data_IF_676942958044
#
_entry.id   IF_676942958044
#
_cell.length_a   1.000
_cell.length_b   1.000
_cell.length_c   1.000
_cell.angle_alpha   90.00
_cell.angle_beta   90.00
_cell.angle_gamma   90.00
#
_symmetry.space_group_name_H-M   'P 1'
#
loop_
_entity.id
_entity.type
_entity.pdbx_description
1 polymer ?
#
# COMPACT_ATOMS: atom_id res chain seq x y z
N UNK A 1 -54.84 60.31 -21.30
CA UNK A 1 -54.12 60.53 -19.96
C UNK A 1 -53.64 59.54 -19.40
N UNK A 2 -52.50 59.24 -19.74
CA UNK A 2 -51.15 59.26 -18.91
C UNK A 2 -51.28 59.43 -18.04
N UNK A 3 -50.37 58.98 -16.46
CA UNK A 3 -49.41 58.96 -16.50
C UNK A 3 -49.12 57.18 -15.60
N UNK A 4 -47.70 56.66 -16.10
CA UNK A 4 -46.60 55.95 -14.98
C UNK A 4 -46.94 55.04 -13.75
N UNK A 5 -46.70 53.46 -13.54
CA UNK A 5 -45.55 53.12 -14.46
C UNK A 5 -44.15 53.62 -14.36
N UNK A 6 -43.60 53.53 -12.61
CA UNK A 6 -42.05 53.18 -12.57
C UNK A 6 -41.73 53.04 -11.04
N UNK A 7 -41.48 51.56 -10.65
CA UNK A 7 -41.19 50.78 -9.84
C UNK A 7 -40.23 49.88 -9.91
N UNK A 8 -40.08 49.71 -11.43
CA UNK A 8 -39.51 48.23 -11.66
C UNK A 8 -37.89 48.40 -12.30
N UNK A 9 -37.56 49.61 -12.24
CA UNK A 9 -35.88 50.05 -13.16
C UNK A 9 -34.88 50.38 -12.19
N UNK A 10 -35.26 50.26 -10.82
CA UNK A 10 -34.25 50.54 -9.41
C UNK A 10 -33.75 49.09 -8.97
N UNK A 11 -34.19 48.27 -8.93
CA UNK A 11 -33.72 46.96 -8.57
C UNK A 11 -32.80 46.26 -9.23
N UNK A 12 -32.99 46.61 -10.63
CA UNK A 12 -31.42 45.52 -11.90
C UNK A 12 -30.34 46.77 -11.59
N UNK A 13 -30.33 47.64 -11.21
CA UNK A 13 -29.12 48.74 -11.07
C UNK A 13 -28.51 48.27 -10.29
N UNK A 14 -28.61 48.02 -9.10
CA UNK A 14 -27.97 47.43 -7.95
C UNK A 14 -27.64 46.22 -7.75
N UNK A 15 -27.65 45.32 -8.51
CA UNK A 15 -27.61 43.99 -8.60
C UNK A 15 -26.33 44.02 -9.84
N UNK A 16 -26.47 44.87 -10.64
CA UNK A 16 -25.45 44.67 -11.60
C UNK A 16 -23.85 45.97 -10.65
N UNK A 17 -24.15 46.58 -9.74
CA UNK A 17 -23.07 47.20 -9.51
C UNK A 17 -22.49 46.69 -7.68
N UNK A 18 -23.26 45.73 -7.70
CA UNK A 18 -22.69 44.55 -6.28
C UNK A 18 -21.72 43.56 -7.05
N UNK A 19 -21.91 43.13 -8.42
CA UNK A 19 -20.85 42.21 -9.35
C UNK A 19 -19.60 43.18 -10.02
N UNK A 20 -19.27 44.78 -9.78
CA UNK A 20 -18.26 45.23 -10.44
C UNK A 20 -17.65 46.18 -9.33
N UNK A 21 -17.96 45.94 -7.96
CA UNK A 21 -17.21 46.75 -6.87
C UNK A 21 -16.45 45.12 -6.48
N UNK A 22 -16.18 44.42 -6.83
CA UNK A 22 -15.02 43.49 -6.08
C UNK A 22 -14.33 43.00 -6.96
N UNK A 23 -13.34 43.75 -7.70
CA UNK A 23 -12.40 44.04 -8.38
C UNK A 23 -11.21 45.27 -8.30
N UNK A 24 -10.33 44.69 -7.14
CA UNK A 24 -9.16 45.54 -7.09
C UNK A 24 -8.85 45.73 -5.43
N UNK A 25 -9.23 44.40 -4.75
CA UNK A 25 -8.03 44.58 -3.88
C UNK A 25 -7.06 43.61 -4.19
N UNK A 26 -5.62 43.87 -4.67
CA UNK A 26 -4.89 43.87 -3.73
C UNK A 26 -4.26 42.69 -3.43
N UNK A 27 -3.54 42.16 -4.20
CA UNK A 27 -2.43 40.82 -4.40
C UNK A 27 -1.53 41.84 -3.33
N UNK A 28 -1.54 41.38 -2.11
CA UNK A 28 -0.09 41.98 -1.38
C UNK A 28 0.49 40.45 -1.25
N UNK A 29 1.79 40.26 -2.07
CA UNK A 29 2.76 38.81 -2.65
C UNK A 29 3.42 38.88 -0.82
N UNK A 30 2.75 38.41 0.08
CA UNK A 30 3.41 38.25 0.74
C UNK A 30 3.55 36.53 1.06
N UNK A 31 4.43 36.32 0.37
CA UNK A 31 5.48 35.30 0.12
C UNK A 31 6.19 34.71 1.14
N UNK A 32 5.09 34.43 2.34
CA UNK A 32 5.49 33.59 3.20
C UNK A 32 6.79 32.24 2.78
N UNK A 33 7.49 32.43 2.87
CA UNK A 33 8.85 31.05 2.38
C UNK A 33 7.96 29.69 3.45
N UNK A 34 7.05 29.02 2.78
CA UNK A 34 7.31 27.91 3.32
C UNK A 34 8.66 27.10 2.11
N UNK A 35 9.40 26.71 3.80
CA UNK A 35 10.28 25.94 3.08
C UNK A 35 10.04 24.69 2.64
N UNK A 36 9.73 25.14 1.45
CA UNK A 36 10.20 23.68 0.56
C UNK A 36 11.20 23.51 0.46
N UNK A 37 11.71 22.84 1.29
CA UNK A 37 12.72 22.07 1.26
C UNK A 37 12.75 21.08 -0.13
N UNK A 38 13.52 21.73 -0.95
CA UNK A 38 14.10 21.33 -2.21
C UNK A 38 14.71 19.78 -1.78
N UNK A 39 14.04 18.92 -2.22
CA UNK A 39 14.98 17.63 -2.32
C UNK A 39 15.60 17.93 -3.42
N UNK A 40 16.83 18.23 -3.40
CA UNK A 40 17.93 18.26 -4.62
C UNK A 40 18.03 16.75 -5.19
N UNK A 41 17.79 16.74 -6.53
CA UNK A 41 17.56 15.56 -6.81
C UNK A 41 18.49 14.86 -6.81
N UNK A 42 18.22 13.27 -6.66
CA UNK A 42 19.58 12.55 -5.65
C UNK A 42 20.63 12.62 -6.55
N UNK A 43 21.71 12.83 -5.55
CA UNK A 43 23.41 13.00 -6.57
C UNK A 43 23.14 11.25 -7.59
N UNK A 44 23.79 11.84 -8.84
CA UNK A 44 24.27 10.53 -9.43
C UNK A 44 24.88 10.02 -9.16
N UNK A 45 23.93 8.52 -8.82
CA UNK A 45 24.38 6.77 -8.20
C UNK A 45 26.32 6.83 -8.84
N UNK A 46 26.60 6.79 -8.44
CA UNK A 46 28.76 6.86 -8.88
C UNK A 46 28.66 5.44 -9.84
N UNK A 47 29.59 5.67 -11.23
CA UNK A 47 29.73 4.49 -11.50
C UNK A 47 30.31 3.16 -11.38
N UNK A 48 29.36 2.21 -11.14
CA UNK A 48 29.67 1.08 -11.39
C UNK A 48 30.59 0.32 -11.58
N UNK A 49 31.50 -0.13 -10.86
CA UNK A 49 32.79 -0.55 -11.59
C UNK A 49 32.80 -1.27 -12.24
N UNK A 50 33.62 -1.61 -13.13
CA UNK A 50 34.11 -2.61 -14.88
C UNK A 50 34.05 -3.71 -13.71
N UNK A 51 33.92 -4.75 -14.88
CA UNK A 51 33.83 -6.44 -14.82
C UNK A 51 34.87 -6.59 -14.14
N UNK A 52 35.41 -7.27 -12.74
CA UNK A 52 36.68 -7.39 -11.95
C UNK A 52 37.88 -8.48 -12.61
N UNK A 53 36.97 -9.67 -13.50
CA UNK A 53 37.38 -11.08 -13.98
C UNK A 53 37.04 -12.00 -13.31
N UNK A 54 37.02 -13.30 -13.56
CA UNK A 54 36.20 -14.46 -13.42
C UNK A 54 36.62 -14.47 -12.00
N UNK A 55 35.86 -15.30 -11.28
CA UNK A 55 35.79 -15.54 -9.27
C UNK A 55 35.97 -14.08 -8.52
N UNK A 56 36.16 -13.03 -9.07
CA UNK A 56 36.09 -12.10 -8.39
C UNK A 56 34.53 -11.42 -8.18
N UNK A 57 34.26 -10.61 -7.25
CA UNK A 57 33.12 -9.46 -7.11
C UNK A 57 33.06 -8.06 -6.99
N UNK A 58 32.59 -7.62 -7.71
CA UNK A 58 33.11 -6.03 -7.72
C UNK A 58 31.61 -4.82 -7.40
N UNK A 59 31.59 -3.56 -7.26
CA UNK A 59 30.30 -3.18 -6.77
C UNK A 59 30.38 -1.76 -6.14
N UNK A 60 29.18 -1.19 -6.03
CA UNK A 60 28.96 -0.47 -4.95
C UNK A 60 28.03 -0.32 -3.55
N UNK A 61 28.22 0.33 -3.00
CA UNK A 61 26.83 0.18 -1.43
C UNK A 61 26.54 1.55 -1.17
N UNK A 62 24.73 1.83 -1.47
CA UNK A 62 24.35 2.69 -1.95
C UNK A 62 22.96 2.68 -0.99
N UNK A 63 22.66 4.12 -0.14
CA UNK A 63 21.61 3.74 0.51
C UNK A 63 19.95 3.67 -0.25
N UNK A 64 19.55 2.68 0.42
CA UNK A 64 17.63 2.31 -0.07
C UNK A 64 17.29 3.69 -0.53
N UNK A 65 17.28 4.58 0.48
CA UNK A 65 16.09 5.73 0.50
C UNK A 65 16.40 6.85 -0.13
N UNK A 66 17.96 7.39 -0.37
CA UNK A 66 18.90 8.46 -1.04
C UNK A 66 19.45 8.26 -2.00
N UNK A 67 19.65 7.05 -2.44
CA UNK A 67 20.70 6.85 -3.14
C UNK A 67 21.96 6.77 -3.09
N UNK A 68 22.83 7.64 -2.00
CA UNK A 68 23.63 8.24 -1.81
C UNK A 68 24.84 6.90 -1.74
N UNK A 69 26.14 7.16 -2.23
CA UNK A 69 26.84 6.19 -1.88
C UNK A 69 27.52 5.94 -0.64
N UNK A 70 28.02 4.55 0.31
CA UNK A 70 27.93 4.57 1.45
C UNK A 70 29.38 3.97 1.84
N UNK A 71 30.07 4.74 2.27
CA UNK A 71 31.73 4.58 3.06
C UNK A 71 31.49 3.75 3.97
N UNK A 72 32.70 3.07 4.10
CA UNK A 72 33.32 2.35 5.17
C UNK A 72 32.06 1.41 5.56
N UNK A 73 31.14 0.60 4.95
CA UNK A 73 30.53 -0.35 5.19
C UNK A 73 31.33 -1.83 4.82
N UNK A 74 30.97 -2.66 5.60
CA UNK A 74 31.95 -4.39 5.06
C UNK A 74 30.54 -5.26 4.10
N UNK A 75 31.41 -5.16 3.03
CA UNK A 75 30.90 -6.73 2.37
C UNK A 75 31.29 -7.79 2.47
N UNK A 76 30.96 -8.73 2.25
CA UNK A 76 31.11 -10.07 2.09
C UNK A 76 30.73 -11.29 1.95
N UNK A 77 31.44 -12.41 1.83
CA UNK A 77 31.18 -13.59 0.56
C UNK A 77 31.85 -14.92 1.30
N UNK A 78 31.41 -15.57 2.01
CA UNK A 78 31.95 -16.64 2.92
C UNK A 78 33.09 -15.70 3.61
N UNK A 79 34.30 -16.41 3.22
CA UNK A 79 35.40 -16.28 4.35
C UNK A 79 36.52 -14.84 3.87
N UNK A 80 35.58 -14.15 2.39
CA UNK A 80 36.47 -12.98 1.84
C UNK A 80 35.42 -11.46 2.70
N UNK A 81 35.99 -10.63 2.77
CA UNK A 81 35.17 -9.23 2.96
C UNK A 81 36.80 -7.63 2.80
N UNK A 82 35.49 -7.17 2.34
CA UNK A 82 36.41 -5.68 1.77
C UNK A 82 35.06 -4.26 1.98
N UNK A 83 35.55 -3.52 2.83
CA UNK A 83 35.44 -2.27 3.14
C UNK A 83 35.02 -1.27 2.09
N UNK A 84 33.68 -0.93 1.82
CA UNK A 84 33.86 0.55 0.77
C UNK A 84 34.63 1.65 1.01
N UNK A 85 35.09 2.08 -0.07
CA UNK A 85 35.72 3.25 -0.33
C UNK A 85 35.05 4.63 -0.31
N UNK A 86 35.55 5.89 -0.28
CA UNK A 86 34.88 6.90 0.00
C UNK A 86 33.77 7.30 -1.40
N UNK A 87 33.87 6.84 -2.68
CA UNK A 87 32.71 6.67 -3.88
C UNK A 87 31.69 5.27 -3.46
N UNK A 88 31.89 4.64 -1.94
CA UNK A 88 30.81 3.50 -1.72
C UNK A 88 31.41 1.76 -2.74
N UNK A 89 32.61 2.26 -3.14
CA UNK A 89 32.89 0.53 -4.25
C UNK A 89 33.99 0.08 -3.14
N UNK A 90 33.38 -1.21 -3.87
CA UNK A 90 34.22 -2.71 -3.49
C UNK A 90 35.31 -3.60 -4.44
N UNK A 91 35.58 -4.07 -3.96
CA UNK A 91 36.53 -5.47 -4.80
C UNK A 91 36.74 -6.71 -3.48
N UNK A 92 35.62 -7.60 -3.85
CA UNK A 92 36.61 -8.90 -3.80
C UNK A 92 36.95 -9.79 -4.32
N UNK A 93 37.63 -10.80 -4.12
CA UNK A 93 39.02 -11.32 -5.02
C UNK A 93 38.53 -12.80 -4.35
N UNK A 94 38.66 -14.43 -5.44
CA UNK A 94 38.41 -15.56 -5.07
C UNK A 94 36.83 -15.55 -4.64
N UNK A 95 35.77 -15.04 -4.73
CA UNK A 95 34.43 -15.47 -4.19
C UNK A 95 33.65 -16.63 -5.35
N UNK A 96 34.55 -16.88 -5.97
CA UNK A 96 33.88 -18.45 -7.10
C UNK A 96 32.61 -17.63 -8.01
N UNK A 97 32.11 -18.79 -8.70
CA UNK A 97 30.71 -18.62 -9.35
C UNK A 97 29.62 -19.08 -8.59
N UNK A 98 28.48 -18.67 -9.55
CA UNK A 98 27.40 -19.07 -8.79
C UNK A 98 26.40 -18.03 -8.07
N UNK A 99 25.52 -18.44 -7.53
CA UNK A 99 24.50 -17.54 -6.68
C UNK A 99 25.44 -17.54 -5.18
N UNK A 100 25.82 -16.05 -5.12
CA UNK A 100 26.54 -15.76 -3.72
C UNK A 100 25.35 -15.37 -2.88
N UNK A 101 25.44 -15.52 -1.67
CA UNK A 101 24.73 -14.45 -0.23
C UNK A 101 25.87 -13.82 0.28
N UNK A 102 25.39 -11.96 -0.24
CA UNK A 102 26.41 -10.96 -0.03
C UNK A 102 25.54 -10.59 1.24
N UNK A 103 26.77 -10.22 2.47
CA UNK A 103 26.57 -10.16 3.58
C UNK A 103 27.17 -8.19 3.38
N UNK A 104 26.26 -7.34 4.09
CA UNK A 104 26.90 -6.06 4.26
C UNK A 104 26.58 -5.38 5.26
N UNK A 105 27.28 -5.13 5.95
CA UNK A 105 27.29 -4.89 7.78
C UNK A 105 27.70 -3.30 8.02
N UNK A 106 27.54 -3.27 8.47
CA UNK A 106 28.03 -1.80 9.17
C UNK A 106 27.21 -1.06 10.89
N UNK A 107 27.82 0.05 11.33
CA UNK A 107 27.28 0.45 12.59
C UNK A 107 26.08 1.53 12.24
N UNK A 108 26.04 1.91 11.18
CA UNK A 108 24.99 2.77 11.10
C UNK A 108 23.81 2.41 10.16
N UNK A 109 23.81 1.07 9.59
CA UNK A 109 23.10 0.48 8.72
C UNK A 109 22.58 -1.20 9.04
N UNK A 110 21.34 -1.24 8.60
CA UNK A 110 20.90 -2.67 9.03
C UNK A 110 21.16 -3.48 8.37
N UNK A 111 21.78 -4.46 9.05
CA UNK A 111 22.72 -5.59 8.00
C UNK A 111 22.20 -6.37 7.33
N UNK A 112 22.56 -6.27 5.83
CA UNK A 112 21.61 -7.19 4.96
C UNK A 112 22.46 -8.27 3.88
N UNK A 113 21.78 -9.34 3.49
CA UNK A 113 22.26 -10.32 3.05
C UNK A 113 21.41 -10.60 1.66
N UNK A 114 22.02 -10.02 0.58
CA UNK A 114 21.77 -10.12 -0.95
C UNK A 114 21.93 -11.44 -1.32
N UNK A 115 21.15 -11.99 -2.18
CA UNK A 115 21.44 -13.22 -3.50
C UNK A 115 22.11 -12.82 -4.23
N UNK A 116 23.20 -12.60 -4.78
CA UNK A 116 23.91 -12.33 -6.08
C UNK A 116 24.39 -13.65 -7.08
N UNK A 117 23.87 -13.23 -8.56
CA UNK A 117 24.17 -14.40 -9.32
C UNK A 117 25.11 -13.85 -10.02
N UNK A 118 26.13 -14.27 -10.19
CA UNK A 118 27.42 -14.04 -11.12
C UNK A 118 27.15 -14.03 -12.20
N UNK A 119 26.25 -15.23 -13.00
CA UNK A 119 26.21 -15.31 -13.69
C UNK A 119 25.40 -14.38 -15.11
N UNK A 120 24.24 -13.38 -14.20
CA UNK A 120 23.99 -11.84 -14.66
C UNK A 120 24.95 -10.94 -14.28
N UNK A 121 26.07 -11.08 -13.97
CA UNK A 121 26.88 -9.86 -13.73
C UNK A 121 28.08 -10.27 -12.61
N UNK A 122 29.45 -9.64 -13.16
CA UNK A 122 30.74 -9.65 -11.32
C UNK A 122 30.44 -8.30 -10.57
N UNK A 123 30.35 -7.13 -11.71
CA UNK A 123 29.48 -5.60 -10.67
C UNK A 123 27.91 -5.51 -10.70
N UNK A 124 27.98 -5.21 -9.72
CA UNK A 124 26.79 -4.87 -8.62
C UNK A 124 26.48 -3.99 -8.27
N UNK A 125 25.25 -2.92 -8.01
CA UNK A 125 24.85 -2.50 -7.19
C UNK A 125 23.99 -2.75 -5.87
N UNK A 126 24.77 -2.70 -5.21
CA UNK A 126 24.07 -3.18 -3.31
C UNK A 126 23.41 -1.82 -2.44
N UNK A 127 21.97 -2.18 -2.17
CA UNK A 127 21.60 -1.23 -1.48
C UNK A 127 21.36 -1.49 0.34
N UNK A 128 21.12 -0.56 0.90
CA UNK A 128 21.26 -1.53 2.40
C UNK A 128 20.69 0.16 3.09
N UNK A 129 19.31 -0.28 4.06
CA UNK A 129 19.26 0.61 5.03
C UNK A 129 19.68 1.59 5.66
N UNK A 130 19.90 2.52 6.06
CA UNK A 130 20.34 3.08 6.85
C UNK A 130 19.31 3.53 8.44
N UNK A 131 20.41 2.95 9.47
CA UNK A 131 19.39 3.44 10.83
C UNK A 131 19.32 5.03 11.28
N UNK A 132 19.99 5.62 10.53
CA UNK A 132 19.69 7.63 10.72
C UNK A 132 19.00 7.56 9.52
N UNK A 133 18.08 7.12 9.19
CA UNK A 133 17.26 7.68 8.33
C UNK A 133 15.42 7.56 8.44
N UNK A 134 14.44 8.39 7.84
CA UNK A 134 13.49 7.95 8.02
C UNK A 134 12.62 6.27 8.61
N UNK A 135 13.20 5.15 7.95
CA UNK A 135 13.00 4.26 7.86
C UNK A 135 13.12 3.86 9.48
N UNK A 136 11.67 2.90 10.10
CA UNK A 136 11.69 2.26 11.55
C UNK A 136 11.19 1.05 11.16
N UNK A 137 12.11 -0.08 11.66
CA UNK A 137 12.43 -1.46 12.00
C UNK A 137 10.98 -1.56 11.86
N UNK A 138 10.91 -1.51 13.30
CA UNK A 138 9.57 -2.25 14.33
C UNK A 138 8.64 -2.12 13.47
N UNK A 139 8.12 -0.37 12.52
CA UNK A 139 6.71 -0.47 11.73
C UNK A 139 7.26 -0.80 10.20
N UNK A 140 8.19 -0.81 9.61
CA UNK A 140 8.71 -1.91 8.39
C UNK A 140 8.02 -3.55 8.74
N UNK A 141 8.54 -4.38 9.90
CA UNK A 141 7.80 -5.37 10.56
C UNK A 141 6.60 -5.78 10.71
N UNK A 142 5.88 -4.66 10.96
CA UNK A 142 4.40 -4.86 11.12
C UNK A 142 3.94 -4.88 9.75
N UNK A 143 3.90 -3.48 9.27
CA UNK A 143 3.32 -3.63 8.06
C UNK A 143 3.71 -4.27 6.91
N UNK A 144 4.67 -5.07 6.55
CA UNK A 144 5.32 -5.87 5.62
C UNK A 144 5.33 -7.50 6.42
N UNK A 145 5.13 -7.58 7.46
CA UNK A 145 5.44 -8.95 7.87
C UNK A 145 4.41 -9.63 9.11
N UNK A 146 3.51 -8.46 9.45
CA UNK A 146 2.51 -9.53 10.70
C UNK A 146 3.08 -9.24 12.11
N UNK A 147 4.60 -8.41 12.45
CA UNK A 147 5.11 -8.30 13.60
C UNK A 147 4.04 -7.50 14.66
N UNK A 148 2.76 -7.47 14.07
CA UNK A 148 1.95 -6.29 14.92
C UNK A 148 1.10 -7.16 16.49
N UNK A 149 1.22 -7.03 17.48
CA UNK A 149 0.89 -7.40 18.56
C UNK A 149 -0.19 -8.13 18.82
N UNK A 150 -0.97 -8.54 17.74
CA UNK A 150 -2.68 -9.14 17.40
C UNK A 150 -2.37 -10.45 16.58
N UNK A 151 -1.10 -9.94 15.57
CA UNK A 151 -0.79 -10.76 14.84
C UNK A 151 0.63 -11.91 14.92
N UNK A 152 0.98 -11.18 15.92
CA UNK A 152 2.33 -11.96 16.60
C UNK A 152 3.38 -12.94 15.74
N UNK A 153 3.30 -13.26 14.75
CA UNK A 153 4.42 -14.06 13.58
C UNK A 153 4.65 -13.44 12.64
N UNK A 154 5.83 -13.17 12.12
CA UNK A 154 6.20 -12.75 11.47
C UNK A 154 7.01 -13.35 10.10
N UNK A 155 5.85 -13.32 8.83
CA UNK A 155 5.78 -14.00 7.69
C UNK A 155 7.01 -13.44 7.13
N UNK A 156 6.90 -14.40 5.54
CA UNK A 156 7.80 -13.41 4.06
C UNK A 156 6.90 -12.70 3.84
N UNK A 157 7.43 -11.38 2.93
CA UNK A 157 7.10 -10.18 2.29
C UNK A 157 5.92 -11.13 1.27
N UNK A 158 4.65 -10.65 1.40
CA UNK A 158 3.83 -10.59 -0.05
C UNK A 158 3.56 -9.77 -0.92
N UNK A 159 3.71 -9.90 -2.09
CA UNK A 159 3.56 -8.89 -3.10
C UNK A 159 3.37 -9.27 -4.46
N UNK A 160 2.66 -8.36 -4.85
CA UNK A 160 2.94 -8.27 -6.46
C UNK A 160 4.25 -8.31 -7.33
N UNK A 161 4.37 -9.44 -7.82
CA UNK A 161 6.26 -9.88 -8.62
C UNK A 161 6.33 -9.13 -10.11
N UNK A 162 5.17 -9.46 -11.58
CA UNK A 162 4.45 -9.46 -12.20
C UNK A 162 5.78 -7.99 -12.72
N UNK A 163 5.99 -8.00 -13.90
CA UNK A 163 6.25 -6.70 -14.19
C UNK A 163 4.91 -5.84 -14.93
N UNK A 164 3.96 -6.66 -15.25
CA UNK A 164 2.63 -6.13 -16.03
C UNK A 164 1.76 -5.52 -14.91
N UNK A 165 1.31 -4.84 -14.52
CA UNK A 165 0.10 -4.43 -13.13
C UNK A 165 -1.23 -5.64 -13.42
N UNK A 166 -1.53 -5.36 -12.26
CA UNK A 166 -2.62 -6.61 -12.24
C UNK A 166 -3.76 -5.14 -12.39
N UNK A 167 -5.00 -6.48 -13.63
CA UNK A 167 -5.99 -5.64 -13.95
C UNK A 167 -7.56 -5.56 -12.70
N UNK A 168 -7.39 -4.17 -12.60
CA UNK A 168 -8.38 -3.89 -11.63
C UNK A 168 -9.32 -3.70 -11.83
N UNK A 169 -10.66 -4.91 -11.42
CA UNK A 169 -12.56 -4.99 -11.52
C UNK A 169 -13.07 -4.31 -10.53
N UNK A 170 -13.61 -3.29 -11.08
CA UNK A 170 -14.73 -2.85 -10.14
C UNK A 170 -16.29 -3.26 -10.58
N UNK A 171 -16.34 -4.07 -9.60
CA UNK A 171 -17.59 -4.61 -9.31
C UNK A 171 -18.63 -4.28 -9.51
N UNK A 172 -20.02 -3.81 -10.34
CA UNK A 172 -20.68 -3.66 -10.94
C UNK A 172 -22.04 -4.40 -10.84
N UNK A 173 -22.21 -5.51 -9.89
CA UNK A 173 -23.12 -6.11 -8.97
C UNK A 173 -24.06 -5.59 -7.94
N UNK A 174 -25.12 -4.93 -8.08
CA UNK A 174 -25.61 -3.92 -7.21
C UNK A 174 -26.68 -5.01 -5.94
N UNK A 175 -26.53 -6.26 -6.53
CA UNK A 175 -27.17 -7.14 -5.61
C UNK A 175 -27.29 -7.51 -4.24
N UNK A 176 -26.03 -7.27 -3.59
CA UNK A 176 -25.44 -7.13 -2.21
C UNK A 176 -25.51 -5.72 -1.58
N UNK A 177 -25.71 -4.62 -2.22
CA UNK A 177 -26.29 -3.51 -2.05
C UNK A 177 -27.49 -2.91 -1.23
N UNK A 178 -27.45 -2.61 -0.16
CA UNK A 178 -29.14 -2.14 0.26
C UNK A 178 -29.80 -1.91 -0.76
N UNK A 179 -29.51 -0.78 -1.72
CA UNK A 179 -30.62 -0.19 -2.24
C UNK A 179 -30.71 -1.24 -4.27
N UNK A 180 -29.89 -2.23 -4.05
CA UNK A 180 -29.45 -2.76 -5.37
C UNK A 180 -28.99 -2.31 -6.77
N UNK A 181 -27.75 -0.99 -6.22
CA UNK A 181 -27.19 -0.57 -7.03
C UNK A 181 -25.76 0.30 -6.75
N UNK A 182 -25.07 0.27 -7.70
CA UNK A 182 -23.75 0.86 -7.31
C UNK A 182 -23.31 2.03 -8.16
N UNK A 183 -23.06 2.67 -7.77
CA UNK A 183 -23.62 4.37 -8.53
C UNK A 183 -22.23 4.09 -9.11
N UNK A 184 -22.03 5.46 -10.35
CA UNK A 184 -21.10 5.75 -10.80
C UNK A 184 -20.29 6.55 -10.03
N UNK A 185 -20.90 7.21 -8.69
CA UNK A 185 -19.96 8.19 -7.93
C UNK A 185 -18.90 7.41 -7.53
N UNK A 186 -19.76 5.97 -7.18
CA UNK A 186 -18.79 5.42 -6.08
C UNK A 186 -17.75 4.28 -6.82
N UNK A 187 -17.97 3.90 -8.09
CA UNK A 187 -17.26 3.60 -9.17
C UNK A 187 -16.07 4.65 -9.85
N UNK A 188 -16.46 6.06 -9.60
CA UNK A 188 -15.35 6.84 -9.71
C UNK A 188 -14.33 7.18 -8.95
N UNK A 189 -14.78 7.11 -7.38
CA UNK A 189 -14.26 7.20 -6.26
C UNK A 189 -13.60 5.97 -6.47
N UNK A 190 -13.38 4.83 -6.45
CA UNK A 190 -13.07 4.06 -6.23
C UNK A 190 -11.38 3.64 -7.41
N UNK A 191 -12.18 4.36 -8.75
CA UNK A 191 -10.78 4.32 -9.65
C UNK A 191 -9.85 5.19 -9.04
N UNK A 192 -10.37 6.47 -8.95
CA UNK A 192 -9.39 7.91 -8.56
C UNK A 192 -8.72 7.29 -7.19
N UNK A 193 -9.28 6.50 -6.42
CA UNK A 193 -8.41 6.59 -5.22
C UNK A 193 -7.37 5.38 -5.69
N UNK A 194 -7.63 4.18 -6.33
CA UNK A 194 -6.75 3.37 -7.16
C UNK A 194 -5.78 3.90 -7.83
N UNK A 195 -5.84 5.08 -8.50
CA UNK A 195 -5.16 5.40 -9.05
C UNK A 195 -4.03 6.21 -8.68
N UNK A 196 -4.73 7.01 -7.57
CA UNK A 196 -3.84 7.56 -6.52
C UNK A 196 -2.47 6.64 -5.66
N UNK A 197 -3.35 5.80 -5.27
CA UNK A 197 -2.40 4.99 -4.20
C UNK A 197 -1.66 3.99 -4.90
N UNK A 198 -1.40 2.90 -5.92
CA UNK A 198 -0.71 2.07 -6.77
C UNK A 198 0.70 2.57 -6.76
N UNK A 199 0.93 3.84 -7.67
CA UNK A 199 2.25 4.35 -7.85
C UNK A 199 2.79 4.76 -6.15
N UNK A 200 2.06 5.01 -5.10
CA UNK A 200 3.14 4.98 -3.53
C UNK A 200 3.30 3.95 -3.19
N UNK A 201 2.02 3.21 -3.11
CA UNK A 201 1.93 1.94 -2.34
C UNK A 201 3.19 0.86 -3.59
N UNK A 202 3.57 0.85 -4.28
CA UNK A 202 4.48 -0.03 -4.99
C UNK A 202 5.50 0.99 -5.25
N UNK A 203 6.09 2.24 -4.96
CA UNK A 203 6.92 3.36 -4.80
C UNK A 203 7.57 3.12 -6.12
N UNK A 204 6.14 3.59 -7.28
CA UNK A 204 6.60 3.36 -9.16
C UNK A 204 6.81 1.92 -10.07
N UNK A 205 6.83 1.51 -9.00
CA UNK A 205 6.69 -0.58 -10.00
C UNK A 205 5.82 -0.41 -10.83
N UNK A 206 4.59 -0.13 -10.12
CA UNK A 206 3.23 0.25 -11.08
C UNK A 206 2.71 1.61 -10.88
N UNK A 207 3.60 2.45 -11.94
CA UNK A 207 3.66 3.90 -12.28
C UNK A 207 1.85 4.22 -13.05
N UNK A 208 1.85 3.39 -13.48
CA UNK A 208 -0.13 3.20 -14.03
C UNK A 208 -0.96 2.01 -13.88
N UNK A 209 -2.10 2.22 -14.25
CA UNK A 209 -2.69 0.53 -14.09
C UNK A 209 -4.34 0.66 -14.90
N UNK A 210 -4.27 -0.21 -15.22
CA UNK A 210 -5.97 -0.79 -16.25
C UNK A 210 -6.84 -0.96 -14.85
N UNK A 211 -7.75 0.07 -14.97
CA UNK A 211 -9.22 -0.01 -14.24
C UNK A 211 -10.51 -0.34 -15.37
N UNK A 212 -11.12 -1.63 -15.30
CA UNK A 212 -12.35 -1.87 -16.04
C UNK A 212 -13.11 -2.04 -14.95
N UNK A 213 -14.25 -1.58 -15.71
CA UNK A 213 -16.10 -2.36 -14.77
C UNK A 213 -16.33 -3.80 -14.87
N UNK A 214 -16.47 -4.60 -14.35
CA UNK A 214 -17.05 -5.82 -14.60
C UNK A 214 -18.53 -6.45 -13.70
N UNK A 215 -18.92 -7.33 -14.47
CA UNK A 215 -19.76 -7.84 -13.08
C UNK A 215 -19.54 -9.31 -12.90
N UNK A 216 -19.40 -9.20 -11.46
CA UNK A 216 -19.16 -10.60 -10.55
C UNK A 216 -20.47 -11.37 -9.96
N UNK A 217 -21.24 -12.34 -10.31
CA UNK A 217 -22.63 -12.84 -9.15
C UNK A 217 -22.04 -13.22 -7.90
N UNK A 218 -23.50 -13.02 -7.15
CA UNK A 218 -23.07 -12.72 -5.45
C UNK A 218 -22.43 -14.44 -5.49
N UNK A 219 -22.46 -15.89 -6.40
CA UNK A 219 -22.31 -16.99 -6.46
C UNK A 219 -20.44 -17.23 -6.49
N UNK A 220 -19.76 -15.99 -6.99
CA UNK A 220 -18.45 -16.10 -7.04
C UNK A 220 -17.35 -16.30 -6.16
N UNK A 221 -16.73 -17.44 -6.61
CA UNK A 221 -15.47 -17.86 -6.09
C UNK A 221 -14.20 -17.52 -6.47
N UNK A 222 -12.95 -17.76 -5.82
CA UNK A 222 -11.77 -17.01 -5.85
C UNK A 222 -11.38 -17.10 -7.56
N UNK A 223 -11.73 -18.63 -7.88
CA UNK A 223 -11.15 -19.27 -9.12
C UNK A 223 -11.89 -18.66 -10.15
N UNK A 224 -13.15 -17.96 -10.00
CA UNK A 224 -13.66 -17.43 -10.84
C UNK A 224 -13.28 -15.74 -11.37
N UNK A 225 -12.44 -15.18 -10.66
CA UNK A 225 -11.88 -14.02 -11.38
C UNK A 225 -10.34 -14.32 -11.96
N UNK A 226 -9.49 -13.26 -12.77
CA UNK A 226 -8.93 -14.15 -13.71
C UNK A 226 -7.52 -13.71 -12.54
N UNK A 227 -6.57 -14.87 -13.40
CA UNK A 227 -4.71 -14.26 -12.94
C UNK A 227 -5.09 -13.13 -13.20
N UNK A 228 -3.84 -12.91 -12.33
CA UNK A 228 -3.32 -11.24 -12.67
C UNK A 228 -4.65 -10.02 -12.24
N UNK A 229 -5.18 -10.41 -11.00
CA UNK A 229 -6.34 -9.51 -11.12
C UNK A 229 -6.76 -8.63 -9.83
N UNK A 230 -7.26 -7.93 -9.57
CA UNK A 230 -7.53 -7.32 -8.07
C UNK A 230 -9.20 -6.64 -8.38
N UNK A 231 -9.85 -7.60 -8.05
CA UNK A 231 -11.43 -7.10 -8.05
C UNK A 231 -11.44 -6.38 -6.36
N UNK A 232 -12.64 -5.41 -6.81
CA UNK A 232 -12.98 -4.44 -5.36
C UNK A 232 -14.65 -4.60 -6.03
N UNK A 233 -15.13 -5.50 -5.06
CA UNK A 233 -17.06 -5.72 -4.99
C UNK A 233 -17.29 -4.74 -3.35
N UNK A 234 -18.84 -4.41 -3.70
CA UNK A 234 -19.45 -3.53 -2.62
C UNK A 234 -20.45 -4.85 -1.91
N UNK A 235 -20.71 -4.80 -0.80
CA UNK A 235 -21.58 -6.06 -0.17
C UNK A 235 -21.49 -5.18 1.25
N UNK A 236 -22.87 -5.23 1.49
CA UNK A 236 -23.53 -4.74 2.56
C UNK A 236 -23.65 -5.45 3.66
N UNK A 237 -23.80 -6.63 3.31
CA UNK A 237 -23.75 -7.78 4.36
C UNK A 237 -22.82 -8.08 5.59
N UNK A 238 -21.89 -7.06 4.93
CA UNK A 238 -20.24 -7.19 5.91
C UNK A 238 -20.80 -5.77 7.05
N UNK A 239 -21.65 -5.10 6.99
CA UNK A 239 -22.19 -4.95 8.45
C UNK A 239 -23.27 -5.61 9.21
N UNK A 240 -23.20 -7.03 8.97
CA UNK A 240 -23.90 -7.47 9.94
C UNK A 240 -22.68 -8.10 11.18
N UNK A 241 -21.37 -8.19 10.14
CA UNK A 241 -19.95 -8.91 11.03
C UNK A 241 -19.49 -7.48 12.18
N UNK A 242 -20.10 -6.26 11.68
CA UNK A 242 -19.77 -4.79 12.17
C UNK A 242 -18.14 -4.61 11.21
N UNK A 243 -18.32 -5.15 9.87
CA UNK A 243 -17.26 -4.89 9.14
C UNK A 243 -17.32 -3.99 8.03
N UNK A 244 -16.50 -3.25 7.66
CA UNK A 244 -16.53 -1.85 6.66
C UNK A 244 -15.93 -2.68 4.99
N UNK A 245 -14.70 -3.78 5.43
CA UNK A 245 -14.29 -4.06 4.08
C UNK A 245 -14.03 -5.46 4.56
N UNK A 246 -12.96 -5.96 3.92
CA UNK A 246 -12.69 -7.34 4.20
C UNK A 246 -11.91 -7.39 2.67
N UNK A 247 -10.88 -8.20 2.66
CA UNK A 247 -9.82 -8.72 2.13
C UNK A 247 -9.28 -9.68 1.76
N UNK A 248 -9.08 -10.73 1.07
CA UNK A 248 -8.20 -11.82 0.96
C UNK A 248 -7.38 -11.76 -0.18
N UNK A 249 -6.46 -12.52 -0.31
CA UNK A 249 -5.42 -12.80 -1.70
C UNK A 249 -5.06 -14.21 -2.21
N UNK A 250 -4.93 -14.36 -2.88
CA UNK A 250 -4.15 -15.84 -3.51
C UNK A 250 -2.95 -15.44 -4.13
N UNK A 251 -2.03 -16.06 -3.98
CA UNK A 251 -2.27 -17.07 -2.27
C UNK A 251 -2.16 -16.23 -1.05
N UNK A 252 -2.43 -16.40 -0.19
CA UNK A 252 -2.99 -16.04 0.88
C UNK A 252 -1.55 -15.56 1.63
N UNK A 253 -1.86 -14.98 2.66
CA UNK A 253 -0.56 -14.37 3.25
C UNK A 253 0.12 -15.26 4.22
N UNK A 254 0.21 -16.26 4.91
CA UNK A 254 0.57 -17.56 5.29
C UNK A 254 1.25 -18.82 4.10
N UNK A 255 0.98 -18.32 2.62
CA UNK A 255 0.62 -19.54 2.04
C UNK A 255 2.65 -20.51 2.01
N UNK A 256 2.68 -21.16 2.16
CA UNK A 256 4.24 -21.91 2.57
C UNK A 256 4.59 -22.15 0.93
N UNK A 257 4.29 -21.85 -0.45
CA UNK A 257 3.98 -22.80 -1.68
C UNK A 257 5.06 -21.03 -2.85
N UNK A 258 4.77 -19.92 -2.40
CA UNK A 258 4.98 -18.84 -3.21
C UNK A 258 4.30 -17.38 -2.04
N UNK A 259 5.03 -16.43 -2.42
CA UNK A 259 4.61 -15.21 -2.12
C UNK A 259 4.23 -13.87 -2.66
N UNK A 260 3.95 -14.70 -4.13
CA UNK A 260 3.64 -13.80 -5.35
C UNK A 260 2.25 -13.48 -5.45
N UNK A 261 1.67 -12.59 -5.23
CA UNK A 261 0.32 -12.32 -5.36
C UNK A 261 -0.17 -12.36 -6.54
N UNK A 262 -1.38 -13.05 -6.99
CA UNK A 262 -1.95 -13.14 -8.18
C UNK A 262 -3.38 -12.90 -8.16
N UNK A 263 -3.84 -12.85 -7.11
CA UNK A 263 -5.50 -12.43 -7.07
C UNK A 263 -5.48 -11.72 -5.97
N UNK A 264 -6.40 -10.87 -5.93
CA UNK A 264 -7.26 -9.95 -4.83
C UNK A 264 -8.22 -9.83 -5.05
N UNK A 265 -9.16 -10.03 -3.79
CA UNK A 265 -10.82 -9.99 -3.90
C UNK A 265 -11.06 -8.92 -2.74
N UNK A 266 -11.91 -7.90 -2.60
CA UNK A 266 -11.87 -7.03 -2.15
C UNK A 266 -13.40 -6.93 -1.72
N UNK A 267 -14.19 -6.77 -0.74
CA UNK A 267 -15.59 -6.81 -0.23
C UNK A 267 -15.64 -5.37 0.57
N UNK A 268 -16.19 -4.22 0.14
CA UNK A 268 -16.27 -3.06 1.23
C UNK A 268 -17.55 -2.53 1.25
N UNK A 269 -18.36 -2.08 2.01
CA UNK A 269 -19.67 -1.46 2.32
C UNK A 269 -19.81 -0.24 1.06
N UNK A 270 -21.62 -0.46 0.70
CA UNK A 270 -21.81 0.21 -0.19
C UNK A 270 -22.68 1.54 0.50
N UNK A 271 -22.65 1.95 1.54
CA UNK A 271 -23.95 2.40 2.43
C UNK A 271 -22.93 3.92 2.95
N UNK A 272 -23.73 5.42 2.06
CA UNK A 272 -23.50 6.46 2.78
C UNK A 272 -23.16 6.53 4.50
N UNK A 273 -24.36 5.72 5.09
CA UNK A 273 -24.27 5.82 6.60
C UNK A 273 -23.36 5.41 7.06
N UNK A 274 -22.55 4.65 6.56
CA UNK A 274 -21.57 4.26 7.42
C UNK A 274 -19.91 5.38 7.29
N UNK A 275 -19.91 6.13 6.36
CA UNK A 275 -19.10 6.90 5.92
C UNK A 275 -19.28 8.53 6.36
N UNK A 276 -17.56 9.20 6.29
CA UNK A 276 -18.06 10.64 6.61
C UNK A 276 -18.63 11.46 5.88
N UNK A 277 -19.87 12.51 6.78
CA UNK A 277 -20.71 13.08 6.12
C UNK A 277 -20.48 14.82 6.80
N UNK A 278 -21.91 15.17 6.63
CA UNK A 278 -21.95 16.73 7.01
C UNK A 278 -22.24 16.57 8.62
N UNK A 279 -22.98 15.47 8.38
CA UNK A 279 -23.42 14.89 9.52
C UNK A 279 -22.65 14.15 10.94
N UNK A 280 -21.82 13.13 9.91
CA UNK A 280 -20.58 12.71 10.74
C UNK A 280 -19.62 12.83 10.82
N UNK A 281 -19.24 14.10 11.04
CA UNK A 281 -17.56 14.21 10.27
C UNK A 281 -16.56 13.36 10.92
N UNK A 282 -16.43 12.32 11.99
CA UNK A 282 -16.05 12.09 12.98
C UNK A 282 -15.64 10.15 12.22
N UNK A 283 -16.79 9.95 11.52
CA UNK A 283 -16.54 8.48 10.65
C UNK A 283 -15.41 8.41 9.74
N UNK A 284 -15.56 7.14 9.35
CA UNK A 284 -14.28 6.97 8.35
C UNK A 284 -14.58 7.57 6.57
N UNK A 285 -13.78 7.96 5.96
CA UNK A 285 -14.09 8.56 4.77
C UNK A 285 -14.20 7.21 3.65
N UNK A 286 -14.93 7.35 2.56
CA UNK A 286 -15.19 5.88 2.03
C UNK A 286 -13.27 5.80 0.88
N UNK A 287 -12.62 6.95 0.84
CA UNK A 287 -11.45 6.86 0.00
C UNK A 287 -10.65 5.69 1.41
N UNK A 288 -10.41 6.27 2.41
CA UNK A 288 -9.24 5.69 3.69
C UNK A 288 -10.36 4.55 3.35
N UNK A 289 -11.10 3.72 3.39
CA UNK A 289 -11.63 2.57 3.28
C UNK A 289 -10.99 1.74 2.06
N UNK A 290 -11.35 2.31 0.64
CA UNK A 290 -10.88 2.08 -0.44
C UNK A 290 -9.26 1.40 -0.30
N UNK A 291 -8.78 2.89 0.08
CA UNK A 291 -7.27 2.77 0.36
C UNK A 291 -6.46 1.63 1.49
N UNK A 292 -7.34 1.32 2.48
CA UNK A 292 -7.23 0.74 3.38
C UNK A 292 -6.74 -1.23 3.11
N UNK A 293 -8.08 -1.36 2.42
CA UNK A 293 -8.10 -2.64 2.20
C UNK A 293 -7.47 -2.85 0.44
N UNK A 294 -7.15 -1.94 -0.13
CA UNK A 294 -6.27 -2.23 -1.32
C UNK A 294 -5.08 -2.31 -0.56
N UNK A 295 -4.86 -1.59 0.21
CA UNK A 295 -3.30 -2.18 0.84
C UNK A 295 -3.15 -3.80 1.14
N UNK A 296 -4.11 -4.39 1.94
CA UNK A 296 -3.95 -6.02 2.24
C UNK A 296 -3.98 -6.30 0.93
N UNK A 297 -4.89 -5.74 -0.52
CA UNK A 297 -4.33 -6.37 -1.55
C UNK A 297 -3.44 -6.49 -2.46
N UNK A 298 -2.45 -5.52 -1.86
CA UNK A 298 -0.98 -5.50 -2.35
C UNK A 298 0.32 -5.84 -1.24
N UNK A 299 -0.38 -6.66 -0.53
CA UNK A 299 0.47 -6.93 0.42
C UNK A 299 0.86 -6.90 1.90
N UNK A 300 0.27 -5.44 2.48
CA UNK A 300 0.38 -4.93 3.79
C UNK A 300 -0.68 -5.45 4.53
N UNK A 301 -0.27 -5.72 6.12
CA UNK A 301 -0.46 -6.25 7.13
C UNK A 301 -0.92 -4.82 8.28
N UNK A 302 -1.83 -5.03 9.15
CA UNK A 302 -2.03 -4.04 10.25
C UNK A 302 -1.01 -3.35 10.95
N UNK A 303 -0.81 -2.09 11.47
CA UNK A 303 0.18 -1.33 12.09
C UNK A 303 -0.14 -1.15 13.23
N UNK A 304 0.43 -0.57 14.64
CA UNK A 304 0.47 -0.47 15.30
C UNK A 304 -0.11 1.68 15.60
N UNK A 305 -1.45 1.46 16.29
CA UNK A 305 -2.14 2.92 16.54
C UNK A 305 -1.02 3.90 16.66
N UNK A 306 -1.09 4.69 16.44
CA UNK A 306 -0.20 6.49 17.08
C UNK A 306 -0.36 6.54 18.33
N UNK A 307 -2.06 6.24 19.14
CA UNK A 307 -2.26 6.50 20.13
C UNK A 307 -1.09 5.28 21.53
N UNK A 308 -0.48 4.23 20.31
CA UNK A 308 -0.16 3.30 21.52
C UNK A 308 1.15 3.19 21.31
N UNK A 309 2.00 4.47 20.32
CA UNK A 309 3.14 4.59 20.18
C UNK A 309 3.87 4.12 18.53
N UNK A 310 2.71 3.90 17.64
CA UNK A 310 2.86 3.57 16.70
C UNK A 310 2.89 4.43 15.50
N UNK A 311 2.77 4.52 14.23
CA UNK A 311 3.23 5.76 13.05
C UNK A 311 1.75 5.57 12.35
N UNK A 312 1.40 6.90 11.95
CA UNK A 312 0.35 7.53 11.19
C UNK A 312 0.66 6.79 9.77
N UNK A 313 -0.89 5.72 9.85
CA UNK A 313 -0.48 4.95 8.81
C UNK A 313 -2.37 4.42 7.87
N UNK A 314 -2.30 4.39 6.58
CA UNK A 314 -3.54 4.05 6.48
C UNK A 314 -3.87 2.56 6.93
N UNK A 315 -2.85 1.44 7.31
CA UNK A 315 -2.91 0.86 7.60
C UNK A 315 -2.82 0.22 9.01
N UNK A 316 -3.20 1.59 9.79
CA UNK A 316 -3.61 1.19 11.03
C UNK A 316 -5.31 1.00 11.09
N UNK A 317 -5.60 0.75 12.40
CA UNK A 317 -7.34 0.06 12.83
C UNK A 317 -8.14 1.57 11.88
N UNK A 318 -8.96 0.85 10.51
CA UNK A 318 -10.01 1.52 10.41
C UNK A 318 -10.36 2.79 10.85
N UNK A 319 -10.41 4.31 10.34
CA UNK A 319 -10.78 5.64 10.83
C UNK A 319 -10.31 6.01 12.00
N UNK A 320 -9.29 5.71 11.85
CA UNK A 320 -7.99 6.49 12.77
C UNK A 320 -7.17 7.59 12.19
N UNK A 321 -7.27 7.11 10.77
CA UNK A 321 -5.96 7.56 9.99
C UNK A 321 -6.28 8.99 9.96
N UNK A 322 -7.61 8.83 9.09
CA UNK A 322 -8.26 9.78 8.39
C UNK A 322 -7.47 10.45 6.36
N UNK A 323 -6.73 9.29 5.77
CA UNK A 323 -6.52 9.97 4.94
C UNK A 323 -6.36 8.56 4.14
N UNK A 324 -5.85 8.80 3.07
CA UNK A 324 -5.48 7.52 1.72
C UNK A 324 -4.03 6.90 2.13
N UNK A 325 -2.76 7.39 2.44
CA UNK A 325 -1.64 7.26 2.80
C UNK A 325 -0.97 8.40 3.59
N UNK A 326 0.14 7.98 4.27
CA UNK A 326 0.91 8.64 4.78
C UNK A 326 2.34 8.74 4.26
N UNK A 327 3.63 9.42 5.36
CA UNK A 327 4.45 9.36 4.52
C UNK A 327 5.15 8.16 4.89
N UNK A 328 4.85 7.65 6.23
CA UNK A 328 5.22 6.63 6.72
C UNK A 328 4.80 5.00 5.35
N UNK A 329 3.77 5.42 4.95
CA UNK A 329 3.06 4.31 4.36
C UNK A 329 4.26 4.72 2.91
N UNK A 330 4.31 5.58 2.13
CA UNK A 330 5.03 5.51 0.66
C UNK A 330 6.53 4.92 1.55
N UNK A 331 7.38 5.08 2.56
CA UNK A 331 8.17 5.33 2.60
C UNK A 331 8.89 3.81 2.60
N UNK A 332 7.69 3.29 3.83
CA UNK A 332 7.74 1.45 3.85
C UNK A 332 7.36 0.46 3.11
N UNK A 333 6.41 1.17 2.31
CA UNK A 333 5.46 0.28 1.46
C UNK A 333 6.53 0.04 0.27
N UNK A 334 7.09 1.11 0.05
CA UNK A 334 8.02 1.39 -1.06
C UNK A 334 9.36 0.27 -1.08
N UNK A 335 9.79 0.47 0.24
CA UNK A 335 10.94 -0.50 0.78
C UNK A 335 10.19 -2.39 0.37
N UNK A 336 9.06 -2.30 0.14
CA UNK A 336 8.23 -3.86 0.50
C UNK A 336 8.46 -4.06 -0.80
N UNK A 337 8.47 -2.87 -2.15
CA UNK A 337 8.39 -2.88 -3.39
C UNK A 337 9.91 -3.22 -4.15
N UNK A 338 10.85 -2.94 -3.31
CA UNK A 338 12.11 -2.74 -3.67
C UNK A 338 12.48 -4.28 -2.88
N UNK A 339 11.98 -5.02 -2.23
CA UNK A 339 12.66 -6.06 -1.48
C UNK A 339 12.19 -7.43 -2.54
N UNK A 340 12.83 -8.50 -2.89
CA UNK A 340 11.97 -10.02 -3.58
C UNK A 340 11.02 -10.05 -2.56
N UNK A 341 9.91 -11.25 -3.68
CA UNK A 341 8.72 -11.99 -2.64
C UNK A 341 9.54 -12.94 -1.80
N UNK A 342 8.76 -12.85 -0.50
CA UNK A 342 9.61 -14.28 0.23
C UNK A 342 9.95 -14.06 0.82
N UNK A 343 11.08 -12.40 1.02
CA UNK A 343 12.01 -11.70 1.83
C UNK A 343 11.68 -11.77 3.15
N UNK A 344 12.49 -12.31 3.93
CA UNK A 344 12.26 -12.95 5.29
C UNK A 344 12.47 -11.97 6.53
N UNK A 345 13.06 -10.90 6.20
CA UNK A 345 13.62 -9.97 7.01
C UNK A 345 13.94 -8.77 5.82
N UNK A 346 13.82 -7.36 6.36
CA UNK A 346 14.66 -6.08 5.73
C UNK A 346 15.68 -6.76 4.31
N UNK A 347 16.08 -7.39 5.20
CA UNK A 347 17.74 -7.77 4.96
C UNK A 347 18.45 -9.30 4.70
N UNK A 348 17.61 -10.23 4.36
CA UNK A 348 16.71 -11.73 4.52
C UNK A 348 16.57 -12.40 2.71
N UNK A 349 17.02 -12.03 1.78
CA UNK A 349 16.85 -12.25 0.68
C UNK A 349 16.73 -13.95 0.27
N UNK A 350 15.23 -13.95 -0.02
CA UNK A 350 15.42 -16.14 -0.05
C UNK A 350 16.50 -16.21 -0.91
N UNK A 351 17.66 -17.17 -0.16
CA UNK A 351 18.93 -17.77 -0.80
C UNK A 351 18.07 -19.22 -1.04
N UNK A 352 18.48 -19.66 -2.46
CA UNK A 352 17.71 -21.39 -2.95
C UNK A 352 17.96 -21.95 -2.00
N UNK A 353 18.54 -22.27 -1.52
CA UNK A 353 18.80 -23.25 -0.20
C UNK A 353 18.44 -23.03 1.16
N UNK A 354 17.98 -21.84 1.74
CA UNK A 354 17.04 -21.50 2.79
C UNK A 354 15.65 -22.23 2.51
N UNK A 355 15.61 -23.43 2.67
CA UNK A 355 14.18 -23.62 3.36
C UNK A 355 13.37 -23.09 4.51
N UNK A 356 13.07 -21.79 4.34
CA UNK A 356 12.25 -21.16 5.29
C UNK A 356 11.53 -21.95 6.19
N UNK A 357 10.81 -22.78 7.19
CA UNK A 357 10.55 -23.53 8.04
C UNK A 357 9.49 -22.86 7.95
N UNK A 358 7.90 -22.37 7.03
CA UNK A 358 6.93 -22.07 7.01
C UNK A 358 6.15 -22.90 8.35
N UNK A 359 5.59 -22.55 8.76
CA UNK A 359 4.27 -23.11 9.79
C UNK A 359 3.34 -23.48 9.49
N UNK A 360 3.05 -24.82 8.52
CA UNK A 360 1.65 -25.11 8.11
C UNK A 360 0.70 -24.82 9.19
N UNK A 361 0.13 -23.59 8.74
CA UNK A 361 -1.16 -23.00 9.10
C UNK A 361 -1.93 -23.23 8.24
N UNK A 362 -2.77 -24.06 8.80
CA UNK A 362 -3.94 -25.19 7.93
C UNK A 362 -5.49 -23.77 7.75
N UNK A 363 -4.62 -22.52 7.65
CA UNK A 363 -5.94 -21.61 8.10
C UNK A 363 -6.08 -20.57 7.26
N UNK A 364 -6.73 -20.03 6.48
CA UNK A 364 -6.74 -19.02 5.48
C UNK A 364 -6.75 -17.64 6.25
N UNK A 365 -5.85 -16.97 6.05
CA UNK A 365 -5.40 -15.68 6.33
C UNK A 365 -6.67 -14.51 5.56
N UNK A 366 -7.86 -13.83 6.33
CA UNK A 366 -8.73 -12.93 5.98
C UNK A 366 -8.51 -11.58 6.51
N UNK A 367 -7.95 -10.19 5.90
CA UNK A 367 -8.76 -9.40 6.86
C UNK A 367 -10.08 -9.14 6.84
N UNK A 368 -10.44 -8.47 8.11
CA UNK A 368 -11.69 -7.84 8.03
C UNK A 368 -11.61 -6.86 8.88
N UNK A 369 -12.03 -5.46 8.67
CA UNK A 369 -11.78 -4.65 9.31
C UNK A 369 -12.84 -3.93 10.00
N UNK A 370 -13.21 -4.46 11.29
CA UNK A 370 -14.45 -4.02 12.05
C UNK A 370 -14.22 -3.21 12.88
N UNK A 371 -15.52 -2.23 13.28
CA UNK A 371 -15.96 -0.88 13.65
C UNK A 371 -16.44 -1.38 15.43
N UNK A 372 -16.13 -0.77 15.84
CA UNK A 372 -16.76 -1.07 17.71
C UNK A 372 -17.98 -0.32 17.97
N UNK A 373 -18.94 0.17 16.96
CA UNK A 373 -20.08 0.96 17.56
C UNK A 373 -21.01 -0.28 16.31
N UNK A 374 -22.07 -0.62 17.71
CA UNK A 374 -23.29 -1.21 17.49
C UNK A 374 -24.52 -0.52 16.99
N UNK A 375 -25.07 -1.54 15.78
CA UNK A 375 -26.03 -0.70 15.16
C UNK A 375 -26.88 0.03 16.29
N UNK A 376 -27.45 1.53 16.02
CA UNK A 376 -28.21 2.41 16.65
C UNK A 376 -29.55 2.57 15.69
N UNK A 377 -29.75 2.32 14.48
CA UNK A 377 -30.79 1.64 13.61
C UNK A 377 -31.01 0.26 13.29
N UNK A 378 -32.51 -0.21 14.17
CA UNK A 378 -33.25 -1.52 13.70
C UNK A 378 -33.61 -1.64 12.45
N UNK A 379 -34.20 -0.70 11.77
CA UNK A 379 -34.61 -0.81 10.45
C UNK A 379 -33.64 -1.04 9.47
N UNK A 380 -32.27 -0.51 9.38
CA UNK A 380 -31.17 -0.96 8.57
C UNK A 380 -30.96 -1.89 8.94
N UNK A 381 -30.63 -2.20 10.12
CA UNK A 381 -29.94 -3.72 10.28
C UNK A 381 -31.01 -4.68 10.06
N UNK A 382 -32.18 -4.73 9.77
CA UNK A 382 -33.48 -5.62 9.65
C UNK A 382 -33.43 -5.81 7.86
N UNK A 383 -32.82 -4.44 7.24
CA UNK A 383 -32.46 -4.08 5.78
C UNK A 383 -31.52 -4.78 5.34
N UNK A 384 -30.60 -5.09 6.26
CA UNK A 384 -29.22 -5.72 5.86
C UNK A 384 -29.65 -7.39 5.60
N UNK A 385 -30.07 -8.01 6.65
CA UNK A 385 -30.41 -9.08 7.10
C UNK A 385 -30.93 -9.89 5.77
N UNK A 386 -31.95 -9.20 4.94
CA UNK A 386 -32.60 -9.10 3.86
C UNK A 386 -31.93 -9.56 2.59
N UNK A 387 -30.42 -8.90 2.91
CA UNK A 387 -29.53 -8.50 1.65
C UNK A 387 -29.18 -10.37 1.23
N UNK A 388 -29.28 -10.49 -0.01
CA UNK A 388 -28.51 -11.58 -0.64
C UNK A 388 -26.94 -11.16 -0.58
N UNK A 389 -25.91 -10.99 0.31
CA UNK A 389 -24.35 -11.18 0.49
C UNK A 389 -24.06 -12.35 -0.67
N UNK A 390 -22.79 -11.66 -1.06
CA UNK A 390 -22.25 -13.07 -1.57
C UNK A 390 -21.57 -13.99 -0.98
N UNK A 391 -21.80 -15.49 -1.43
CA UNK A 391 -21.26 -16.57 -0.98
C UNK A 391 -20.04 -16.70 0.06
N UNK A 392 -18.77 -16.29 -0.91
CA UNK A 392 -17.71 -16.55 -0.95
C UNK A 392 -17.20 -15.22 0.69
N UNK A 393 -17.92 -14.22 0.64
CA UNK A 393 -18.08 -13.22 2.19
C UNK A 393 -18.39 -14.05 3.06
N UNK A 394 -19.62 -14.65 2.92
CA UNK A 394 -20.06 -15.51 4.10
C UNK A 394 -19.00 -16.58 4.54
N UNK A 395 -18.68 -16.95 3.93
CA UNK A 395 -17.28 -18.58 3.64
C UNK A 395 -16.38 -17.39 4.42
N UNK A 396 -15.65 -16.74 3.92
CA UNK A 396 -14.38 -15.90 4.54
C UNK A 396 -14.38 -15.25 5.97
N UNK A 397 -15.74 -14.79 6.41
CA UNK A 397 -16.15 -14.92 7.83
C UNK A 397 -16.15 -15.93 8.65
N UNK A 398 -16.85 -16.89 7.84
CA UNK A 398 -16.66 -17.88 9.52
C UNK A 398 -15.34 -18.77 8.99
N UNK A 399 -14.73 -17.98 8.53
CA UNK A 399 -13.44 -18.79 8.32
C UNK A 399 -12.41 -17.48 9.15
N UNK A 400 -12.88 -16.14 9.38
CA UNK A 400 -11.90 -15.75 10.29
C UNK A 400 -12.31 -15.93 11.82
N UNK A 401 -13.88 -15.97 11.81
CA UNK A 401 -14.50 -16.32 13.28
C UNK A 401 -13.78 -17.84 13.88
N UNK A 402 -13.19 -18.64 12.88
CA UNK A 402 -12.10 -19.96 13.48
C UNK A 402 -10.77 -19.15 14.14
N UNK A 403 -10.50 -18.29 13.45
CA UNK A 403 -9.02 -18.01 14.35
C UNK A 403 -8.70 -17.49 15.52
#
# INVERSE_FOLDING_TARGET
MMKQSKHYLFFTYLLVWCVLLFSIAGCSDDSSNGDNSNLTEPDKIGDVPGDPGPGNLAGIVIGTLDKQTLQGVTVSVNSRSAITGSDGTFLLTGVGEGILAVVISGSNIYTRTQAVNTADGRSVVLDVLEQNSSFDLTFYREIARGNHPLERDLFPTHRWTSSTPPTFYINTNGAAANDGVIDQEDIDTVASVLRQITPVFTNGFYSSINIETAYFSTSMRIDDIPDNSFVISFDDSLIESGAYGLTYTQPDFISPTTSTIQKSLIFIVDDDYYYQSSASPERISFEEIIAHESGHGFGFRHTSEPSYGGFPSVMVKTGKFGGTYSEYDRLHMGVVYQRPAGNTDLDNDPVPTSSAKLRTIDRLQVFLDQRLEAFDDLERAEKTRSIQGFDIVKELIAEYDRQ
#
